data_IF_153146134502
#
_entry.id   IF_153146134502
#
_cell.length_a   1.000
_cell.length_b   1.000
_cell.length_c   1.000
_cell.angle_alpha   90.00
_cell.angle_beta   90.00
_cell.angle_gamma   90.00
#
_symmetry.space_group_name_H-M   'P 1'
#
loop_
_entity.id
_entity.type
_entity.pdbx_description
1 polymer ?
#
# COMPACT_ATOMS: atom_id res chain seq x y z
N UNK A 1 3.51 11.60 36.76
CA UNK A 1 4.74 11.85 36.04
C UNK A 1 4.47 11.33 34.87
N UNK A 2 3.58 11.82 33.81
CA UNK A 2 3.06 12.06 32.30
C UNK A 2 4.41 12.18 31.67
N UNK A 3 5.10 11.34 30.97
CA UNK A 3 6.29 11.80 29.77
C UNK A 3 5.65 11.24 28.66
N UNK A 4 5.32 12.62 27.89
CA UNK A 4 4.98 12.54 26.60
C UNK A 4 5.66 11.86 25.56
N UNK A 5 5.25 10.82 25.60
CA UNK A 5 5.84 9.97 24.52
C UNK A 5 5.60 10.65 23.08
N UNK A 6 6.12 11.66 22.55
CA UNK A 6 5.89 12.41 21.59
C UNK A 6 6.77 11.40 20.49
N UNK A 7 6.42 11.19 19.48
CA UNK A 7 7.25 10.57 18.27
C UNK A 7 7.86 9.68 18.37
N UNK A 8 7.97 8.41 18.41
CA UNK A 8 9.20 7.40 18.51
C UNK A 8 9.51 7.93 16.57
N UNK A 9 10.52 8.74 16.63
CA UNK A 9 11.88 8.94 15.43
C UNK A 9 13.00 7.36 15.89
N UNK A 10 12.46 6.36 15.35
CA UNK A 10 13.43 5.77 14.84
C UNK A 10 14.33 5.98 13.70
N UNK A 11 15.87 6.53 14.23
CA UNK A 11 16.76 6.66 12.87
C UNK A 11 17.45 5.52 12.58
N UNK A 12 17.12 5.27 11.88
CA UNK A 12 18.08 4.17 10.84
C UNK A 12 19.56 4.87 10.58
N UNK A 13 20.01 3.56 10.40
CA UNK A 13 21.54 3.66 10.43
C UNK A 13 22.39 4.45 9.49
N UNK A 14 22.64 5.40 9.43
CA UNK A 14 23.44 6.82 8.44
C UNK A 14 23.93 5.73 7.26
N UNK A 15 24.60 4.48 7.15
CA UNK A 15 24.77 3.45 6.04
C UNK A 15 24.55 3.07 4.92
N UNK A 16 22.82 3.06 5.89
CA UNK A 16 21.93 2.79 4.45
C UNK A 16 21.17 4.22 4.43
N UNK A 17 21.59 5.46 4.97
CA UNK A 17 20.99 6.29 4.56
C UNK A 17 21.67 7.20 3.08
N UNK A 18 23.03 6.73 3.03
CA UNK A 18 23.68 7.18 1.41
C UNK A 18 23.42 6.34 0.58
N UNK A 19 22.97 5.04 0.62
CA UNK A 19 22.53 4.31 -0.52
C UNK A 19 21.07 5.10 -1.03
N UNK A 20 20.17 5.71 -0.11
CA UNK A 20 19.10 6.29 -0.43
C UNK A 20 18.94 7.56 -1.10
N UNK A 21 19.96 8.15 -1.44
CA UNK A 21 20.20 9.43 -2.22
C UNK A 21 19.54 10.00 -3.42
N UNK A 22 19.64 8.56 -3.92
CA UNK A 22 18.99 8.93 -5.11
C UNK A 22 17.69 8.81 -5.39
N UNK A 23 17.02 9.76 -5.77
CA UNK A 23 15.16 9.88 -5.97
C UNK A 23 14.90 9.22 -7.18
N UNK A 24 15.15 7.95 -6.79
CA UNK A 24 14.81 6.68 -7.85
C UNK A 24 13.25 6.45 -7.76
N UNK A 25 12.72 7.01 -8.94
CA UNK A 25 11.51 7.13 -9.59
C UNK A 25 10.69 6.20 -9.33
N UNK A 26 9.54 5.93 -8.96
CA UNK A 26 8.59 5.35 -8.96
C UNK A 26 8.38 4.24 -10.44
N UNK A 27 8.79 5.21 -11.23
CA UNK A 27 8.67 4.55 -12.69
C UNK A 27 9.23 3.39 -12.46
N UNK A 28 10.15 2.55 -11.97
CA UNK A 28 10.24 1.15 -12.30
C UNK A 28 9.01 0.50 -11.73
N UNK A 29 8.01 0.65 -11.25
CA UNK A 29 6.86 -0.32 -11.29
C UNK A 29 6.18 -0.37 -12.74
N UNK A 30 6.42 0.81 -13.63
CA UNK A 30 5.82 1.00 -14.68
C UNK A 30 6.44 -0.10 -15.82
N UNK A 31 7.85 -0.75 -15.47
CA UNK A 31 8.09 -2.10 -16.26
C UNK A 31 7.80 -3.29 -15.90
N UNK A 32 6.42 -3.47 -14.76
CA UNK A 32 5.86 -4.51 -14.73
C UNK A 32 4.71 -4.74 -15.74
N UNK A 33 5.13 -5.65 -16.56
CA UNK A 33 3.81 -5.70 -17.83
C UNK A 33 2.80 -6.29 -17.09
N UNK A 34 2.96 -7.36 -16.45
CA UNK A 34 1.66 -7.70 -15.51
C UNK A 34 1.14 -7.03 -14.37
N UNK A 35 1.27 -5.54 -13.99
CA UNK A 35 0.61 -4.70 -13.51
C UNK A 35 0.14 -4.63 -14.34
N UNK A 36 0.63 -3.62 -15.38
CA UNK A 36 0.08 -2.59 -16.77
C UNK A 36 -1.09 -3.81 -17.11
N UNK A 37 -1.11 -4.93 -16.72
CA UNK A 37 -2.23 -5.78 -17.67
C UNK A 37 -3.64 -5.66 -16.26
N UNK A 38 -3.07 -5.71 -15.30
CA UNK A 38 -4.04 -5.80 -14.26
C UNK A 38 -4.55 -4.52 -13.84
N UNK A 39 -3.87 -3.68 -14.04
CA UNK A 39 -4.06 -2.20 -14.11
C UNK A 39 -5.34 -1.79 -15.53
N UNK A 40 -5.01 -2.60 -16.70
CA UNK A 40 -5.85 -2.10 -17.68
C UNK A 40 -7.10 -2.81 -17.62
N UNK A 41 -7.28 -3.40 -16.87
CA UNK A 41 -8.55 -4.67 -16.49
C UNK A 41 -9.49 -3.86 -15.61
N UNK A 42 -8.82 -3.08 -14.68
CA UNK A 42 -9.43 -3.07 -13.37
C UNK A 42 -9.79 -0.94 -13.55
N UNK A 43 -8.98 -0.33 -14.10
CA UNK A 43 -9.42 1.09 -14.65
C UNK A 43 -10.31 1.18 -15.66
N UNK A 44 -11.05 2.47 -15.69
CA UNK A 44 -11.59 2.41 -17.18
C UNK A 44 -10.75 3.77 -17.66
N UNK A 45 -10.44 3.64 -19.00
CA UNK A 45 -9.98 4.99 -19.37
C UNK A 45 -11.20 5.99 -19.72
N UNK A 46 -10.04 7.29 -18.96
CA UNK A 46 -10.98 8.63 -19.03
C UNK A 46 -11.47 8.69 -17.47
N UNK A 47 -11.57 7.74 -16.96
CA UNK A 47 -11.70 8.04 -15.30
C UNK A 47 -10.65 8.28 -14.09
N UNK A 48 -11.20 8.24 -13.22
CA UNK A 48 -9.79 8.12 -11.74
C UNK A 48 -8.89 7.25 -11.81
N UNK A 49 -7.81 7.01 -11.27
CA UNK A 49 -7.56 5.67 -11.32
C UNK A 49 -8.37 4.85 -9.95
N UNK A 50 -8.38 3.70 -10.55
CA UNK A 50 -9.21 2.97 -9.40
C UNK A 50 -8.32 1.81 -8.70
N UNK A 51 -7.28 1.96 -8.97
CA UNK A 51 -6.15 0.79 -8.46
C UNK A 51 -4.66 1.44 -8.49
N UNK A 52 -3.95 1.07 -7.16
CA UNK A 52 -2.49 1.57 -7.08
C UNK A 52 -1.56 0.64 -6.52
N UNK A 53 -0.19 0.88 -6.84
CA UNK A 53 0.19 0.11 -5.81
C UNK A 53 0.59 0.96 -4.40
N UNK A 54 1.03 0.17 -3.57
CA UNK A 54 1.19 0.54 -2.13
C UNK A 54 1.62 0.17 -1.42
N UNK A 55 2.36 1.00 -0.17
CA UNK A 55 3.30 -0.17 1.06
C UNK A 55 4.52 0.03 0.45
N UNK A 56 4.88 -1.88 0.79
CA UNK A 56 6.18 -2.12 0.71
C UNK A 56 6.92 -1.96 -0.85
N UNK A 57 6.20 -2.33 -1.85
CA UNK A 57 6.68 -2.19 -3.16
C UNK A 57 6.96 -0.82 -3.42
N UNK A 58 6.15 0.42 -3.25
CA UNK A 58 5.78 1.69 -3.85
C UNK A 58 7.42 2.39 -2.93
N UNK A 59 7.56 2.06 -1.93
CA UNK A 59 8.80 2.00 -0.15
C UNK A 59 10.37 1.90 -1.51
N UNK A 60 10.34 0.19 -1.86
CA UNK A 60 10.99 -0.40 -2.37
C UNK A 60 11.79 0.09 -3.77
N UNK A 61 10.85 0.56 -4.73
CA UNK A 61 10.37 1.18 -6.17
C UNK A 61 11.37 2.43 -6.08
N UNK A 62 11.10 3.19 -4.96
CA UNK A 62 11.71 4.42 -4.59
C UNK A 62 13.03 4.53 -3.62
N UNK A 63 13.18 3.21 -3.25
CA UNK A 63 15.11 3.38 -2.90
C UNK A 63 15.76 2.32 -3.46
N UNK A 64 14.83 2.11 -4.42
CA UNK A 64 15.74 1.03 -5.87
C UNK A 64 16.30 -0.22 -5.22
N UNK A 65 15.59 -0.95 -4.20
CA UNK A 65 15.72 -2.24 -3.58
C UNK A 65 15.26 -3.11 -4.52
N UNK A 66 15.01 -3.66 -4.76
CA UNK A 66 14.40 -5.59 -5.17
C UNK A 66 12.85 -5.41 -4.44
N UNK A 67 12.31 -5.50 -5.76
CA UNK A 67 10.61 -5.95 -5.24
C UNK A 67 10.07 -7.39 -5.29
N UNK A 68 9.99 -7.97 -4.70
CA UNK A 68 9.63 -9.09 -4.46
C UNK A 68 8.06 -9.05 -4.44
N UNK A 69 7.42 -8.60 -4.04
CA UNK A 69 5.55 -8.69 -3.30
C UNK A 69 5.35 -7.27 -3.95
N UNK A 70 4.47 -7.26 -4.55
CA UNK A 70 3.43 -6.49 -5.23
C UNK A 70 2.00 -6.17 -4.76
N UNK A 71 1.70 -4.91 -3.78
CA UNK A 71 0.86 -4.77 -3.34
C UNK A 71 0.12 -4.04 -3.62
N UNK A 72 -1.68 -4.33 -4.17
CA UNK A 72 -2.21 -3.13 -4.98
C UNK A 72 -3.30 -2.53 -4.07
N UNK A 73 -3.56 -1.66 -3.67
CA UNK A 73 -4.89 -0.83 -3.38
C UNK A 73 -6.10 -0.71 -4.24
N UNK A 74 -7.45 -1.11 -4.34
CA UNK A 74 -8.16 -0.44 -5.33
C UNK A 74 -9.90 -0.34 -4.31
N UNK A 75 -10.40 1.05 -5.07
CA UNK A 75 -11.38 1.12 -4.99
C UNK A 75 -12.56 0.34 -4.99
N UNK A 76 -12.54 -0.77 -5.41
CA UNK A 76 -13.40 -1.83 -5.79
C UNK A 76 -13.49 -2.98 -4.54
N UNK A 77 -14.97 -3.57 -4.44
CA UNK A 77 -14.85 -4.55 -3.71
C UNK A 77 -13.88 -6.09 -4.08
N UNK A 78 -13.92 -6.90 -3.29
CA UNK A 78 -13.48 -8.18 -3.83
C UNK A 78 -14.17 -8.94 -4.95
N UNK A 79 -15.65 -8.70 -4.79
CA UNK A 79 -16.69 -9.07 -5.72
C UNK A 79 -16.41 -8.87 -7.42
N UNK A 80 -16.48 -7.65 -6.76
CA UNK A 80 -16.16 -6.76 -8.39
C UNK A 80 -14.42 -6.87 -8.90
N UNK A 81 -14.05 -6.85 -8.38
CA UNK A 81 -12.04 -7.46 -8.81
C UNK A 81 -12.30 -8.61 -9.30
N UNK A 82 -13.16 -9.61 -8.81
CA UNK A 82 -13.00 -11.09 -9.64
C UNK A 82 -13.81 -11.27 -10.30
N UNK A 83 -14.99 -10.30 -10.86
CA UNK A 83 -15.94 -9.64 -11.83
C UNK A 83 -14.93 -9.29 -13.00
N UNK A 84 -14.12 -8.01 -12.69
CA UNK A 84 -12.91 -7.36 -13.86
C UNK A 84 -12.08 -8.64 -13.99
N UNK A 85 -11.71 -9.42 -13.54
CA UNK A 85 -10.40 -10.11 -13.78
C UNK A 85 -10.73 -11.36 -13.87
N UNK A 86 -12.34 -11.98 -13.98
CA UNK A 86 -12.69 -12.89 -14.64
C UNK A 86 -12.71 -12.96 -16.07
N UNK A 87 -12.58 -14.33 -16.51
CA UNK A 87 -12.59 -14.76 -18.41
C UNK A 87 -10.68 -14.16 -18.78
N UNK A 88 -10.00 -13.69 -17.61
CA UNK A 88 -8.55 -13.18 -17.89
C UNK A 88 -7.69 -14.20 -18.16
N UNK A 89 -6.10 -14.26 -18.21
CA UNK A 89 -5.41 -15.56 -18.07
C UNK A 89 -4.68 -15.06 -16.51
N UNK A 90 -5.97 -15.16 -15.75
CA UNK A 90 -5.36 -14.60 -14.19
C UNK A 90 -6.13 -15.51 -13.56
N UNK A 91 -5.20 -16.21 -12.43
CA UNK A 91 -5.77 -17.34 -11.38
C UNK A 91 -5.58 -15.91 -10.41
N UNK A 92 -6.96 -16.22 -9.94
CA UNK A 92 -7.58 -15.36 -8.53
C UNK A 92 -7.45 -16.19 -7.32
N UNK A 93 -7.19 -16.41 -6.67
CA UNK A 93 -6.97 -16.85 -5.05
C UNK A 93 -7.67 -16.19 -4.01
N UNK A 94 -8.36 -16.55 -3.08
CA UNK A 94 -9.26 -15.74 -2.22
C UNK A 94 -8.51 -16.19 -0.49
N UNK A 95 -7.13 -14.95 -0.54
CA UNK A 95 -6.88 -15.17 0.60
C UNK A 95 -6.77 -14.43 1.64
N UNK A 96 -8.31 -13.80 1.69
CA UNK A 96 -8.63 -12.74 2.73
C UNK A 96 -9.17 -11.91 2.72
N UNK A 97 -10.80 -12.61 2.10
CA UNK A 97 -11.88 -11.90 1.47
C UNK A 97 -12.18 -11.20 2.32
N UNK A 98 -12.53 -11.98 3.92
CA UNK A 98 -12.90 -11.15 4.82
C UNK A 98 -12.18 -9.75 5.41
N UNK A 99 -10.83 -9.93 4.86
CA UNK A 99 -10.42 -8.77 5.44
C UNK A 99 -10.07 -7.89 3.73
N UNK A 100 -11.04 -7.89 2.84
CA UNK A 100 -10.85 -7.14 1.28
C UNK A 100 -9.83 -7.48 0.51
N UNK A 101 -8.74 -8.55 0.63
CA UNK A 101 -7.48 -9.03 0.17
C UNK A 101 -7.86 -10.27 -0.94
N UNK A 102 -7.50 -10.33 -2.04
CA UNK A 102 -7.51 -10.88 -3.15
C UNK A 102 -5.79 -11.42 -3.14
N UNK A 103 -5.76 -12.35 -4.19
CA UNK A 103 -4.54 -12.53 -4.52
C UNK A 103 -4.68 -13.16 -6.44
N UNK A 104 -4.15 -12.07 -7.00
CA UNK A 104 -3.83 -12.18 -8.76
C UNK A 104 -2.34 -12.49 -9.02
N UNK A 105 -2.81 -13.98 -9.79
CA UNK A 105 -1.38 -14.76 -10.40
C UNK A 105 -1.34 -14.36 -11.62
N UNK A 106 -0.82 -13.71 -11.94
CA UNK A 106 -0.32 -13.16 -13.96
C UNK A 106 0.88 -13.78 -14.15
N UNK A 107 1.38 -15.04 -14.91
CA UNK A 107 2.84 -15.31 -14.91
C UNK A 107 3.79 -15.18 -14.17
N UNK A 108 3.22 -16.38 -13.17
CA UNK A 108 4.01 -16.79 -11.99
C UNK A 108 4.01 -15.77 -11.36
N UNK A 109 3.80 -14.64 -11.38
CA UNK A 109 3.60 -13.48 -10.67
C UNK A 109 2.35 -13.04 -9.66
N UNK A 110 3.02 -12.78 -8.61
CA UNK A 110 1.61 -12.51 -7.29
C UNK A 110 1.45 -11.12 -6.83
N UNK A 111 0.37 -11.31 -6.90
CA UNK A 111 -0.08 -9.43 -6.89
C UNK A 111 -1.37 -9.77 -5.45
N UNK A 112 -0.85 -8.76 -4.41
CA UNK A 112 -1.92 -8.73 -3.72
C UNK A 112 -2.99 -7.31 -4.13
N UNK A 113 -4.23 -7.74 -3.61
CA UNK A 113 -5.30 -6.67 -4.42
C UNK A 113 -6.11 -6.68 -2.97
N UNK A 114 -6.07 -5.29 -2.32
CA UNK A 114 -6.60 -4.63 -1.24
C UNK A 114 -7.70 -3.76 -1.64
N UNK A 115 -9.13 -3.80 -0.71
CA UNK A 115 -9.74 -3.26 -1.30
C UNK A 115 -9.56 -1.97 0.02
N UNK A 116 -9.71 -0.54 -0.94
CA UNK A 116 -9.78 0.24 0.47
C UNK A 116 -10.69 -0.08 1.38
N UNK A 117 -9.94 0.33 2.62
CA UNK A 117 -11.27 0.51 3.54
C UNK A 117 -10.91 0.60 4.91
N UNK A 118 -11.89 1.19 5.61
CA UNK A 118 -11.42 1.79 7.07
C UNK A 118 -11.63 0.74 8.13
N UNK A 119 -11.45 1.04 8.75
CA UNK A 119 -11.16 0.26 10.49
C UNK A 119 -12.65 0.75 10.87
N UNK A 120 -13.21 0.23 11.65
CA UNK A 120 -14.88 0.75 12.07
C UNK A 120 -14.40 0.43 13.46
N UNK A 121 -14.36 -0.75 14.32
CA UNK A 121 -14.04 -1.16 15.51
C UNK A 121 -12.96 -2.48 15.10
N UNK A 122 -11.19 -2.05 16.43
CA UNK A 122 -10.77 -3.23 16.78
C UNK A 122 -10.73 -3.59 17.90
N UNK A 123 -11.34 -5.11 17.84
CA UNK A 123 -11.53 -6.41 18.55
C UNK A 123 -10.18 -7.09 18.95
N UNK A 124 -9.05 -6.27 19.06
CA UNK A 124 -7.78 -6.62 18.76
C UNK A 124 -7.36 -7.65 17.45
N UNK A 125 -7.84 -9.08 17.49
CA UNK A 125 -7.43 -9.48 16.07
C UNK A 125 -8.60 -9.22 14.99
N UNK A 126 -9.75 -8.68 15.33
CA UNK A 126 -10.56 -8.72 14.72
C UNK A 126 -11.03 -7.25 14.14
N UNK A 127 -10.61 -6.99 12.80
CA UNK A 127 -11.78 -5.67 12.82
C UNK A 127 -12.28 -5.85 12.19
N UNK A 128 -13.63 -5.26 12.38
CA UNK A 128 -15.04 -4.50 11.55
C UNK A 128 -14.37 -4.03 10.70
N UNK A 129 -14.32 -4.47 9.46
CA UNK A 129 -13.96 -3.73 7.96
C UNK A 129 -15.09 -2.83 7.09
N UNK A 130 -14.83 -1.53 6.84
CA UNK A 130 -15.59 -0.90 6.63
C UNK A 130 -14.94 -0.97 4.53
N UNK A 131 -15.67 -1.27 3.84
CA UNK A 131 -15.07 -0.67 2.24
C UNK A 131 -15.25 0.43 2.29
N UNK A 132 -14.56 1.62 1.25
CA UNK A 132 -14.05 2.81 0.88
C UNK A 132 -13.79 3.19 -0.54
N UNK A 133 -14.39 4.29 -1.30
CA UNK A 133 -13.35 4.67 -2.35
C UNK A 133 -12.36 5.87 -1.80
N UNK A 134 -12.23 5.93 -0.62
CA UNK A 134 -11.64 7.09 0.26
C UNK A 134 -10.22 6.34 0.09
N UNK A 135 -9.32 7.25 -0.28
CA UNK A 135 -7.45 6.89 -0.44
C UNK A 135 -7.09 7.34 0.94
N UNK A 136 -7.69 8.58 1.23
CA UNK A 136 -7.18 8.99 2.99
C UNK A 136 -7.74 8.44 4.03
N UNK A 137 -8.83 8.05 3.73
CA UNK A 137 -9.81 7.21 4.75
C UNK A 137 -8.87 5.69 4.94
N UNK A 138 -8.36 5.01 3.85
CA UNK A 138 -7.46 3.77 4.01
C UNK A 138 -6.26 3.91 4.05
N UNK A 139 -5.28 5.25 3.93
CA UNK A 139 -3.64 5.84 4.25
C UNK A 139 -4.08 6.22 6.07
N UNK A 140 -5.27 6.40 6.40
CA UNK A 140 -4.88 6.90 8.01
C UNK A 140 -5.51 5.28 9.08
N UNK A 141 -5.85 4.66 8.42
CA UNK A 141 -5.76 3.06 9.12
C UNK A 141 -4.15 2.53 9.03
N UNK A 142 -3.23 2.90 8.17
CA UNK A 142 -1.94 2.34 8.35
C UNK A 142 -1.16 2.93 9.15
N UNK A 143 -0.09 2.22 9.96
CA UNK A 143 0.99 2.21 11.01
C UNK A 143 1.54 3.07 10.23
N UNK A 144 2.62 3.24 9.51
CA UNK A 144 3.41 4.57 8.96
C UNK A 144 3.20 5.06 7.67
N UNK A 145 3.84 6.04 7.80
CA UNK A 145 3.60 7.19 6.75
C UNK A 145 4.63 7.05 5.36
N UNK A 146 5.44 5.74 5.46
CA UNK A 146 6.05 5.43 4.64
C UNK A 146 5.23 4.25 3.95
N UNK A 147 4.59 3.78 4.65
CA UNK A 147 4.02 2.62 4.26
C UNK A 147 2.18 2.98 3.71
N UNK A 148 2.04 4.34 3.79
CA UNK A 148 1.22 5.13 2.85
C UNK A 148 1.00 5.81 2.09
N UNK A 149 2.08 5.53 1.06
CA UNK A 149 2.64 5.72 0.07
C UNK A 149 1.86 4.96 -1.15
N UNK A 150 0.80 5.95 -1.92
CA UNK A 150 0.55 5.27 -2.94
C UNK A 150 1.19 6.01 -4.71
N UNK A 151 1.15 4.30 -5.74
CA UNK A 151 1.33 4.89 -6.74
C UNK A 151 1.00 4.78 -8.04
N UNK A 152 0.26 5.23 -9.04
CA UNK A 152 0.07 4.80 -10.24
C UNK A 152 1.10 4.05 -11.18
N UNK A 153 0.14 3.65 -11.90
CA UNK A 153 0.96 2.84 -13.10
C UNK A 153 1.90 3.60 -13.77
N UNK A 154 2.03 4.96 -14.29
CA UNK A 154 2.40 5.64 -14.36
C UNK A 154 3.79 6.37 -13.50
N UNK A 155 3.38 6.06 -12.39
CA UNK A 155 4.48 6.13 -11.40
C UNK A 155 4.25 7.99 -10.61
N UNK A 156 3.47 8.32 -10.51
CA UNK A 156 2.66 9.47 -10.08
C UNK A 156 2.55 9.11 -8.71
N UNK A 157 2.44 9.77 -7.90
CA UNK A 157 2.84 9.34 -6.08
C UNK A 157 1.60 10.23 -6.02
N UNK A 158 0.55 9.18 -4.97
CA UNK A 158 -0.41 9.99 -3.59
C UNK A 158 0.34 9.56 -2.59
N UNK A 159 0.69 10.27 -1.44
CA UNK A 159 1.49 11.02 -0.66
C UNK A 159 0.72 11.60 0.87
N UNK A 160 -0.40 11.04 1.03
CA UNK A 160 -1.54 12.58 1.82
C UNK A 160 -0.50 12.76 3.41
N UNK A 161 0.75 11.67 4.01
CA UNK A 161 1.18 12.15 5.28
C UNK A 161 2.44 12.22 4.92
N UNK A 162 3.34 12.93 4.29
CA UNK A 162 4.71 13.20 3.49
C UNK A 162 5.56 11.87 3.83
N UNK A 163 4.80 10.57 3.91
CA UNK A 163 5.69 9.29 3.94
C UNK A 163 6.84 9.62 2.62
N UNK A 164 7.27 9.82 1.90
CA UNK A 164 8.34 10.37 0.80
C UNK A 164 9.04 10.92 1.36
N UNK A 165 8.95 12.08 2.17
CA UNK A 165 9.87 12.83 3.01
C UNK A 165 10.82 12.27 4.54
N UNK A 166 9.48 11.34 4.80
CA UNK A 166 10.18 10.47 5.80
C UNK A 166 10.92 9.48 5.80
N UNK A 167 11.05 8.66 4.50
CA UNK A 167 11.56 8.31 3.48
C UNK A 167 13.09 8.41 2.97
N UNK A 168 13.29 9.37 2.58
CA UNK A 168 14.09 10.39 2.36
C UNK A 168 15.07 10.57 3.25
N UNK A 169 14.26 11.05 4.24
CA UNK A 169 14.86 11.58 5.99
C UNK A 169 15.56 10.57 6.64
N UNK A 170 15.09 9.09 6.32
CA UNK A 170 15.29 7.65 6.98
C UNK A 170 14.83 7.65 8.86
N UNK A 171 13.63 8.30 8.40
CA UNK A 171 12.90 8.31 9.74
C UNK A 171 11.17 7.65 9.39
N UNK A 172 10.94 6.98 10.54
CA UNK A 172 9.91 6.17 10.86
C UNK A 172 9.08 6.87 11.46
N UNK A 173 7.66 6.90 11.00
CA UNK A 173 6.55 7.76 11.68
C UNK A 173 5.37 7.22 12.06
N UNK A 174 5.07 7.18 13.16
CA UNK A 174 3.56 6.56 12.89
C UNK A 174 2.30 7.72 12.62
N UNK A 175 1.27 6.80 11.64
CA UNK A 175 0.03 7.65 11.38
C UNK A 175 -0.93 7.36 12.58
N UNK A 176 -1.44 8.39 13.52
CA UNK A 176 -2.15 8.77 14.83
C UNK A 176 -1.05 8.13 15.62
N UNK A 177 -1.81 7.84 16.69
CA UNK A 177 -1.19 7.45 17.82
C UNK A 177 0.17 6.15 17.84
N UNK A 178 0.95 6.28 18.35
CA UNK A 178 1.89 5.05 18.29
C UNK A 178 1.28 4.25 19.50
N UNK A 179 1.18 4.66 20.52
CA UNK A 179 0.88 3.89 21.67
C UNK A 179 -0.71 2.62 21.09
N UNK A 180 -1.38 3.53 20.45
CA UNK A 180 -3.00 2.77 19.84
C UNK A 180 -2.28 1.67 18.69
N UNK A 181 -1.39 2.30 17.66
CA UNK A 181 -1.06 0.94 16.98
C UNK A 181 -0.25 0.19 16.98
N UNK A 182 0.69 0.13 18.45
CA UNK A 182 1.06 -0.81 19.14
C UNK A 182 0.21 -1.86 19.70
N UNK A 183 -0.81 -1.45 20.60
CA UNK A 183 -1.80 -1.95 21.02
C UNK A 183 -2.67 -2.97 20.24
N UNK A 184 -3.01 -2.34 19.20
CA UNK A 184 -3.46 -3.51 18.25
C UNK A 184 -2.88 -4.36 17.86
N UNK A 185 -1.47 -4.62 18.09
CA UNK A 185 -0.86 -5.76 17.47
C UNK A 185 -0.46 -6.56 18.78
N UNK A 186 -1.06 -6.34 19.68
CA UNK A 186 -0.77 -7.04 21.02
C UNK A 186 -2.38 -7.62 21.36
#
# INVERSE_FOLDING_TARGET
MKKKINNIILKIDKFFYRKFKSDKSTKVLENIKEAKKIFSYINVPGEEDKIKFVGGCVRKAMTGEFIDDIDLATSFEPKDIKLKLSNKDIKIIDTGIEHGTITAILNKKKFEITSLRSDISTDGRHANVQFTSDWNKDATRRDFTINAIYSDIQGRVFDPFNGKSDLLDGKIVFIGSAEERIQEDY
#
